data_IF_717784741961
#
_entry.id   IF_717784741961
#
_cell.length_a   1.000
_cell.length_b   1.000
_cell.length_c   1.000
_cell.angle_alpha   90.00
_cell.angle_beta   90.00
_cell.angle_gamma   90.00
#
_symmetry.space_group_name_H-M   'P 1'
#
loop_
_entity.id
_entity.type
_entity.pdbx_description
1 polymer ?
#
# COMPACT_ATOMS: atom_id res chain seq x y z
N UNK A 1 -5.11 35.63 -55.68
CA UNK A 1 -4.70 35.55 -54.50
C UNK A 1 -5.40 35.17 -53.24
N UNK A 2 -6.73 34.91 -53.62
CA UNK A 2 -7.82 33.98 -52.14
C UNK A 2 -7.47 32.52 -52.25
N UNK A 3 -7.26 31.72 -52.88
CA UNK A 3 -6.72 30.33 -53.34
C UNK A 3 -5.36 30.16 -52.14
N UNK A 4 -3.99 31.36 -52.47
CA UNK A 4 -2.89 31.17 -51.38
C UNK A 4 -3.47 31.68 -50.58
N UNK A 5 -4.23 32.31 -50.10
CA UNK A 5 -5.07 32.28 -48.53
C UNK A 5 -5.50 30.96 -47.95
N UNK A 6 -6.40 30.77 -48.79
CA UNK A 6 -6.72 28.89 -48.35
C UNK A 6 -5.85 28.16 -48.06
N UNK A 7 -5.14 28.00 -48.93
CA UNK A 7 -3.95 27.21 -48.90
C UNK A 7 -2.88 27.45 -47.39
N UNK A 8 -2.58 28.33 -46.90
CA UNK A 8 -1.71 29.24 -45.86
C UNK A 8 -2.30 28.76 -44.67
N UNK A 9 -3.90 29.04 -44.67
CA UNK A 9 -4.49 28.37 -43.31
C UNK A 9 -4.92 26.88 -43.45
N UNK A 10 -4.77 26.18 -44.04
CA UNK A 10 -5.15 24.53 -43.91
C UNK A 10 -3.47 23.89 -43.40
N UNK A 11 -1.98 24.70 -44.13
CA UNK A 11 -1.30 24.31 -43.89
C UNK A 11 -1.46 24.37 -41.94
N UNK A 12 -1.76 25.57 -41.52
CA UNK A 12 -1.58 26.20 -40.29
C UNK A 12 -2.27 25.22 -39.44
N UNK A 13 -3.97 24.93 -40.24
CA UNK A 13 -4.43 24.33 -39.02
C UNK A 13 -3.71 22.49 -38.81
N UNK A 14 -3.24 22.18 -40.08
CA UNK A 14 -2.38 20.96 -40.00
C UNK A 14 -1.19 20.82 -38.96
N UNK A 15 -0.69 21.64 -38.72
CA UNK A 15 0.87 22.12 -37.77
C UNK A 15 0.67 22.19 -36.74
N UNK A 16 -0.92 22.93 -36.53
CA UNK A 16 -1.23 22.90 -34.98
C UNK A 16 -2.04 21.23 -34.74
N UNK A 17 -2.64 20.78 -35.24
CA UNK A 17 -2.81 19.20 -35.38
C UNK A 17 -1.75 18.39 -35.10
N UNK A 18 -0.84 18.33 -35.94
CA UNK A 18 0.72 17.62 -35.46
C UNK A 18 1.40 18.21 -34.19
N UNK A 19 1.12 19.33 -34.00
CA UNK A 19 1.71 20.16 -32.32
C UNK A 19 1.23 19.58 -31.02
N UNK A 20 -0.49 19.11 -31.25
CA UNK A 20 -1.09 18.83 -29.80
C UNK A 20 -1.18 17.41 -30.25
N UNK A 21 -1.10 16.53 -31.62
CA UNK A 21 -0.70 15.56 -31.24
C UNK A 21 0.74 14.78 -30.80
N UNK A 22 1.83 15.62 -30.93
CA UNK A 22 3.29 15.57 -30.16
C UNK A 22 2.97 15.82 -28.96
N UNK A 23 2.14 17.09 -28.16
CA UNK A 23 2.28 17.60 -27.15
C UNK A 23 1.50 16.12 -26.01
N UNK A 24 0.28 15.57 -26.83
CA UNK A 24 -0.73 14.24 -26.58
C UNK A 24 0.78 13.15 -26.32
N UNK A 25 1.31 12.83 -27.29
CA UNK A 25 1.91 11.52 -26.92
C UNK A 25 3.28 11.38 -26.30
N UNK A 26 3.97 13.06 -26.04
CA UNK A 26 4.26 13.27 -24.95
C UNK A 26 4.23 13.29 -23.42
N UNK A 27 2.40 13.66 -23.39
CA UNK A 27 1.89 13.36 -21.91
C UNK A 27 1.40 11.96 -21.90
N UNK A 28 1.25 11.32 -22.78
CA UNK A 28 1.21 9.50 -23.09
C UNK A 28 2.45 8.79 -22.92
N UNK A 29 3.17 9.05 -22.95
CA UNK A 29 4.71 8.89 -23.01
C UNK A 29 4.88 9.27 -21.05
N UNK A 30 4.87 8.15 -20.69
CA UNK A 30 4.45 7.76 -19.50
C UNK A 30 6.10 8.56 -18.37
N UNK A 31 6.04 9.75 -17.72
CA UNK A 31 7.60 10.18 -17.29
C UNK A 31 7.76 8.79 -16.67
N UNK A 32 9.22 8.51 -16.67
CA UNK A 32 9.71 7.25 -15.75
C UNK A 32 9.47 7.64 -14.08
N UNK A 33 8.93 7.03 -13.86
CA UNK A 33 8.45 6.47 -12.15
C UNK A 33 10.18 7.15 -11.76
N UNK A 34 10.46 8.29 -10.58
CA UNK A 34 11.36 8.59 -10.08
C UNK A 34 11.75 7.92 -9.12
N UNK A 35 12.68 6.85 -8.70
CA UNK A 35 12.75 6.06 -7.67
C UNK A 35 12.95 6.77 -5.99
N UNK A 36 11.73 6.61 -5.47
CA UNK A 36 11.85 7.09 -4.31
C UNK A 36 12.34 6.24 -2.94
N UNK A 37 13.59 6.49 -2.83
CA UNK A 37 14.59 6.24 -1.51
C UNK A 37 13.33 5.78 -0.38
N UNK A 38 13.66 4.64 -0.25
CA UNK A 38 13.26 3.67 0.89
C UNK A 38 14.12 3.50 2.00
N UNK A 39 14.62 4.48 2.41
CA UNK A 39 14.99 4.42 3.28
C UNK A 39 14.77 4.63 5.05
N UNK A 40 13.57 4.34 5.21
CA UNK A 40 12.53 4.45 6.18
C UNK A 40 12.22 3.13 6.44
N UNK A 41 12.06 2.24 5.42
CA UNK A 41 11.24 0.81 5.48
C UNK A 41 11.97 -0.54 6.29
N UNK A 42 12.17 -0.08 7.62
CA UNK A 42 12.54 -1.06 8.42
C UNK A 42 11.02 -2.18 8.79
N UNK A 43 12.00 -3.13 7.84
CA UNK A 43 11.13 -4.56 7.70
C UNK A 43 10.36 -5.57 8.59
N UNK A 44 10.94 -5.17 9.78
CA UNK A 44 10.58 -5.86 10.97
C UNK A 44 9.66 -5.37 12.06
N UNK A 45 9.39 -3.86 11.69
CA UNK A 45 9.05 -3.20 13.11
C UNK A 45 7.35 -3.71 13.01
N UNK A 46 6.79 -3.93 14.32
CA UNK A 46 5.64 -3.79 14.85
C UNK A 46 5.12 -2.61 14.61
N UNK A 47 4.50 -2.35 13.27
CA UNK A 47 4.33 -0.42 13.34
C UNK A 47 2.88 -0.64 13.92
N UNK A 48 2.90 0.61 15.07
CA UNK A 48 1.89 0.99 15.83
C UNK A 48 0.49 1.94 14.49
N UNK A 49 -0.28 1.50 14.98
CA UNK A 49 -1.30 2.50 14.34
C UNK A 49 -1.38 3.99 14.40
N UNK A 50 -0.56 4.37 15.66
CA UNK A 50 -0.38 5.86 15.48
C UNK A 50 1.40 6.03 15.54
N UNK A 51 2.07 5.37 14.96
CA UNK A 51 3.67 6.06 14.78
C UNK A 51 4.07 5.95 13.25
N UNK A 52 2.91 5.88 12.05
CA UNK A 52 3.45 6.01 10.89
C UNK A 52 2.56 6.95 9.86
N UNK A 53 3.32 8.22 9.89
CA UNK A 53 3.54 8.73 8.90
C UNK A 53 3.09 7.82 7.50
N UNK A 54 2.22 8.21 6.74
CA UNK A 54 1.35 7.49 5.73
C UNK A 54 1.86 6.38 5.23
N UNK A 55 2.30 5.00 5.20
CA UNK A 55 2.81 4.05 4.93
C UNK A 55 2.08 3.03 4.23
N UNK A 56 2.92 3.84 2.54
CA UNK A 56 1.88 3.44 1.37
C UNK A 56 2.23 2.35 0.59
N UNK A 57 3.29 1.71 1.88
CA UNK A 57 4.18 -0.17 0.91
C UNK A 57 4.32 -0.68 1.80
N UNK A 58 3.77 -1.88 1.86
CA UNK A 58 3.64 -3.30 2.38
C UNK A 58 4.37 -4.29 1.73
N UNK A 59 5.15 -5.10 1.69
CA UNK A 59 5.88 -6.30 1.63
C UNK A 59 6.14 -7.54 2.63
N UNK A 60 6.12 -8.90 1.93
CA UNK A 60 5.86 -10.03 2.24
C UNK A 60 6.97 -11.16 1.56
N UNK A 61 7.40 -11.39 2.24
CA UNK A 61 8.77 -12.15 1.85
C UNK A 61 9.04 -13.62 1.54
N UNK A 62 8.48 -14.25 0.97
CA UNK A 62 8.31 -16.01 0.85
C UNK A 62 9.45 -16.28 -0.03
N UNK A 63 10.23 -17.16 0.20
CA UNK A 63 11.73 -17.66 -0.04
C UNK A 63 12.44 -17.08 -0.77
N UNK A 64 12.53 -17.15 -2.31
CA UNK A 64 13.72 -16.19 -3.02
C UNK A 64 12.92 -15.35 -3.44
N UNK A 65 11.48 -14.87 -3.09
CA UNK A 65 10.50 -13.84 -3.89
C UNK A 65 10.13 -12.86 -2.73
N UNK A 66 10.22 -11.37 -3.24
CA UNK A 66 9.17 -10.53 -2.01
C UNK A 66 7.82 -10.07 -2.99
N UNK A 67 7.05 -10.35 -2.35
CA UNK A 67 5.45 -9.70 -3.04
C UNK A 67 5.69 -8.33 -2.28
N UNK A 68 5.44 -6.95 -2.85
CA UNK A 68 5.34 -5.68 -2.28
C UNK A 68 3.57 -5.19 -3.45
N UNK A 69 3.52 -4.73 -2.24
CA UNK A 69 1.98 -3.64 -1.95
C UNK A 69 2.60 -1.98 -2.05
N UNK A 70 1.84 -1.37 -3.16
CA UNK A 70 1.90 -0.03 -3.40
C UNK A 70 0.98 0.55 -3.16
N UNK A 71 0.72 1.73 -2.66
CA UNK A 71 -0.49 2.00 -2.72
C UNK A 71 -0.73 3.92 -3.62
N UNK A 72 -1.01 4.21 -4.45
CA UNK A 72 -1.17 5.80 -5.18
C UNK A 72 -2.88 6.26 -5.02
N UNK A 73 -2.87 7.44 -4.74
CA UNK A 73 -4.09 7.25 -4.57
C UNK A 73 -4.69 6.58 -3.49
N UNK A 74 -6.38 6.25 -4.39
CA UNK A 74 -7.09 5.19 -3.97
C UNK A 74 -6.86 3.82 -4.36
N UNK A 75 -5.59 3.40 -5.00
CA UNK A 75 -5.14 2.60 -5.90
C UNK A 75 -3.98 1.62 -5.19
N UNK A 76 -4.04 0.46 -5.03
CA UNK A 76 -3.13 -0.46 -4.58
C UNK A 76 -2.63 -0.99 -5.43
N UNK A 77 -1.42 -1.30 -5.78
CA UNK A 77 -0.61 -2.11 -6.75
C UNK A 77 0.64 -3.00 -6.55
N UNK A 78 0.50 -4.45 -6.88
CA UNK A 78 1.01 -5.12 -6.19
C UNK A 78 2.21 -5.28 -7.20
N UNK A 79 3.66 -6.10 -6.73
CA UNK A 79 4.38 -6.43 -8.01
C UNK A 79 5.43 -7.36 -7.00
N UNK A 80 6.06 -8.16 -7.54
CA UNK A 80 7.41 -9.16 -7.55
C UNK A 80 8.66 -8.84 -7.33
N UNK A 81 9.69 -9.00 -5.83
CA UNK A 81 10.72 -8.52 -6.58
C UNK A 81 11.42 -9.71 -6.23
N UNK A 82 12.64 -10.39 -6.81
CA UNK A 82 13.33 -11.20 -6.86
C UNK A 82 14.24 -11.33 -5.61
N UNK A 83 14.45 -11.91 -4.53
CA UNK A 83 15.44 -11.69 -3.33
C UNK A 83 16.85 -12.77 -3.90
N UNK A 84 17.55 -12.20 -5.07
CA UNK A 84 19.22 -12.74 -5.13
C UNK A 84 19.96 -12.87 -3.77
N UNK A 85 20.01 -13.91 -3.15
CA UNK A 85 20.57 -13.78 -2.06
C UNK A 85 22.54 -13.65 -1.98
N UNK A 86 23.01 -13.23 -3.41
CA UNK A 86 24.24 -12.94 -3.48
C UNK A 86 24.18 -11.36 -3.98
N UNK A 87 23.84 -10.47 -4.11
CA UNK A 87 24.18 -9.41 -4.53
C UNK A 87 23.25 -8.16 -4.08
N UNK A 88 22.19 -8.17 -3.72
CA UNK A 88 21.72 -7.02 -3.29
C UNK A 88 22.21 -5.69 -2.90
N UNK A 89 23.16 -5.95 -1.74
CA UNK A 89 23.76 -4.92 -1.19
C UNK A 89 25.08 -4.97 -1.35
N UNK A 90 25.42 -3.67 -1.91
CA UNK A 90 27.37 -3.11 -1.57
C UNK A 90 27.55 -2.61 -0.40
N UNK A 91 28.90 -3.11 0.01
CA UNK A 91 28.96 -2.51 1.35
C UNK A 91 29.57 -1.43 1.24
N UNK A 92 29.20 -0.09 1.55
CA UNK A 92 29.33 1.64 1.58
C UNK A 92 30.84 1.23 2.87
N UNK A 93 31.17 2.34 3.04
CA UNK A 93 32.21 3.21 4.22
C UNK A 93 31.96 2.78 5.66
N UNK A 94 31.96 2.59 6.25
CA UNK A 94 32.18 2.33 7.53
C UNK A 94 30.88 0.53 7.77
N UNK A 95 30.75 0.05 6.51
CA UNK A 95 30.04 -1.11 6.90
C UNK A 95 28.72 -0.63 6.62
N UNK A 96 28.37 0.51 6.18
CA UNK A 96 26.99 1.18 5.85
C UNK A 96 26.76 0.04 4.50
N UNK A 97 25.25 -0.57 4.56
CA UNK A 97 25.04 -1.26 3.60
C UNK A 97 23.73 -0.94 2.54
N UNK A 98 24.60 -0.33 1.51
CA UNK A 98 23.73 0.43 -0.06
C UNK A 98 23.21 -0.24 -0.89
N UNK A 99 21.83 -0.41 -0.68
CA UNK A 99 20.93 -1.30 -1.08
C UNK A 99 20.93 -0.90 -3.27
N UNK A 100 21.30 -1.96 -3.59
CA UNK A 100 21.07 -2.23 -4.96
C UNK A 100 19.87 -1.88 -5.63
N UNK A 101 19.67 -1.25 -6.79
CA UNK A 101 18.12 -0.89 -7.18
C UNK A 101 18.19 -2.16 -8.09
N UNK A 102 17.03 -3.18 -7.91
CA UNK A 102 16.52 -4.36 -8.45
C UNK A 102 15.17 -4.10 -9.49
N UNK A 103 15.20 -4.09 -10.70
CA UNK A 103 14.19 -3.75 -11.43
C UNK A 103 13.05 -4.83 -11.19
N UNK A 104 12.15 -4.30 -11.20
CA UNK A 104 10.72 -4.86 -10.24
C UNK A 104 9.79 -5.57 -11.56
N UNK A 105 9.14 -6.57 -10.98
CA UNK A 105 8.21 -7.24 -12.42
C UNK A 105 7.04 -5.99 -12.60
N UNK A 106 6.56 -6.50 -13.70
CA UNK A 106 5.11 -5.08 -13.84
C UNK A 106 4.25 -5.04 -12.48
N UNK A 107 3.70 -3.87 -12.73
CA UNK A 107 2.95 -3.78 -11.01
C UNK A 107 1.31 -3.91 -11.68
N UNK A 108 0.90 -4.75 -10.88
CA UNK A 108 -0.48 -5.19 -11.55
C UNK A 108 -1.63 -4.15 -10.35
N UNK A 109 -2.48 -3.81 -10.54
CA UNK A 109 -3.00 -3.11 -9.79
C UNK A 109 -4.59 -4.10 -9.45
N UNK A 110 -4.56 -3.76 -7.78
CA UNK A 110 -5.71 -5.08 -7.27
C UNK A 110 -6.88 -4.11 -7.30
N UNK A 111 -7.97 -5.04 -8.04
CA UNK A 111 -9.51 -4.51 -8.43
C UNK A 111 -10.35 -3.73 -7.28
N UNK A 112 -10.37 -4.11 -6.11
CA UNK A 112 -10.65 -3.07 -4.95
C UNK A 112 -9.95 -1.96 -5.16
N UNK A 113 -10.71 -0.99 -4.20
CA UNK A 113 -9.80 0.43 -4.10
C UNK A 113 -10.96 1.03 -3.00
N UNK A 114 -10.35 2.12 -2.37
CA UNK A 114 -10.89 2.24 -1.30
C UNK A 114 -11.39 3.79 -1.59
N UNK A 115 -12.59 4.76 -0.75
CA UNK A 115 -13.30 5.58 -1.22
C UNK A 115 -12.74 6.74 -1.42
N UNK A 116 -11.34 6.89 -0.18
CA UNK A 116 -10.72 8.25 -0.24
C UNK A 116 -8.86 7.41 -0.88
N UNK A 117 -7.89 8.42 -0.54
CA UNK A 117 -6.77 8.06 -0.95
C UNK A 117 -6.44 7.39 0.36
N UNK A 118 -5.61 6.47 0.29
CA UNK A 118 -4.42 5.00 0.53
C UNK A 118 -3.88 6.30 1.85
N UNK A 119 -3.96 5.94 3.17
CA UNK A 119 -2.91 6.37 4.27
C UNK A 119 -2.08 5.21 4.76
N UNK A 120 -2.76 4.31 4.69
CA UNK A 120 -1.62 3.05 5.68
C UNK A 120 -2.15 1.97 4.71
N UNK A 121 -1.02 1.14 4.32
CA UNK A 121 -1.35 -0.56 3.85
C UNK A 121 -0.46 -0.84 5.05
N UNK A 122 -1.00 -2.22 5.72
CA UNK A 122 -0.14 -3.57 6.64
C UNK A 122 -0.34 -4.76 6.48
N UNK A 123 0.73 -5.38 6.35
CA UNK A 123 0.36 -6.93 5.95
C UNK A 123 0.89 -7.75 7.59
N UNK A 124 -0.02 -9.22 7.58
CA UNK A 124 0.54 -10.34 8.05
C UNK A 124 0.14 -11.37 7.51
N UNK A 125 1.47 -11.96 7.89
CA UNK A 125 1.41 -13.20 7.70
C UNK A 125 0.48 -14.40 8.57
N UNK A 126 -0.01 -15.41 8.37
CA UNK A 126 -1.13 -16.11 8.96
C UNK A 126 -0.78 -17.67 8.43
N UNK A 127 -1.42 -18.22 9.65
CA UNK A 127 -1.32 -19.77 9.03
C UNK A 127 -0.04 -20.26 9.06
N UNK A 128 0.99 -20.39 10.10
CA UNK A 128 2.16 -20.24 9.27
C UNK A 128 3.12 -19.84 8.56
N UNK A 129 2.21 -18.60 7.53
CA UNK A 129 3.14 -18.45 6.55
C UNK A 129 2.52 -18.79 5.52
N UNK A 130 1.55 -19.60 5.21
CA UNK A 130 0.43 -20.05 4.27
C UNK A 130 -0.75 -18.94 3.39
N UNK A 131 -0.58 -18.17 4.32
CA UNK A 131 -1.74 -17.22 4.01
C UNK A 131 -1.08 -15.86 4.59
N UNK A 132 -1.76 -15.01 4.02
CA UNK A 132 -1.25 -13.20 4.21
C UNK A 132 -2.40 -12.28 4.23
N UNK A 133 -2.69 -11.40 4.82
CA UNK A 133 -3.79 -10.41 4.84
C UNK A 133 -3.17 -9.32 4.63
N UNK A 134 -3.44 -8.31 3.99
CA UNK A 134 -3.10 -7.00 3.60
C UNK A 134 -4.21 -6.20 3.55
N UNK A 135 -4.16 -5.11 4.63
CA UNK A 135 -5.46 -4.17 4.99
C UNK A 135 -4.77 -2.66 4.22
N UNK A 136 -5.38 -2.16 3.64
CA UNK A 136 -5.60 -0.62 3.30
C UNK A 136 -6.27 0.34 3.84
N UNK A 137 -5.79 1.22 4.84
CA UNK A 137 -7.01 2.23 4.90
C UNK A 137 -6.81 3.53 4.68
N UNK A 138 -8.24 4.25 4.51
CA UNK A 138 -8.31 5.70 3.51
C UNK A 138 -8.24 6.76 4.69
N UNK A 139 -8.32 7.72 3.69
CA UNK A 139 -8.31 9.31 5.16
C UNK A 139 -9.18 9.69 5.14
N UNK A 140 -10.27 8.29 5.38
CA UNK A 140 -12.23 8.84 6.26
C UNK A 140 -11.84 7.17 7.52
N UNK A 141 -10.84 6.52 7.60
CA UNK A 141 -10.84 5.75 7.98
C UNK A 141 -11.74 4.24 7.82
N UNK A 142 -11.89 4.74 6.41
CA UNK A 142 -12.29 3.40 5.74
C UNK A 142 -11.38 1.64 5.42
N UNK A 143 -11.54 0.64 6.29
CA UNK A 143 -10.35 -0.25 5.75
C UNK A 143 -10.75 -1.00 4.75
N UNK A 144 -9.83 -1.43 4.04
CA UNK A 144 -10.19 -2.80 3.15
C UNK A 144 -9.35 -3.72 3.05
N UNK A 145 -9.48 -4.78 3.22
CA UNK A 145 -8.98 -6.57 4.04
C UNK A 145 -8.96 -7.34 2.73
N UNK A 146 -7.49 -7.44 2.01
CA UNK A 146 -7.53 -8.85 0.96
C UNK A 146 -6.89 -9.90 1.66
N UNK A 147 -7.50 -11.10 2.09
CA UNK A 147 -6.81 -12.60 2.32
C UNK A 147 -5.98 -13.00 1.30
N UNK A 148 -4.47 -12.95 1.56
CA UNK A 148 -4.03 -13.88 0.05
C UNK A 148 -3.66 -14.87 0.42
N UNK A 149 -3.45 -15.81 -0.50
CA UNK A 149 -3.26 -17.29 -1.11
C UNK A 149 -1.38 -16.98 -1.16
N UNK A 150 -0.70 -17.44 0.12
CA UNK A 150 1.04 -17.96 -0.05
C UNK A 150 1.60 -19.46 -0.29
N UNK A 151 0.71 -20.54 -0.64
CA UNK A 151 0.91 -21.63 -0.86
C UNK A 151 1.28 -21.62 -2.29
N UNK A 152 0.83 -20.53 -3.17
CA UNK A 152 1.29 -21.26 -4.33
C UNK A 152 2.51 -19.34 -4.75
N UNK A 153 2.92 -19.30 -3.66
CA UNK A 153 3.62 -17.99 -4.05
C UNK A 153 4.95 -18.18 -5.15
N UNK A 154 5.75 -19.66 -4.64
CA UNK A 154 6.52 -19.93 -5.96
C UNK A 154 6.35 -20.38 -7.47
N UNK A 155 4.81 -20.28 -7.63
CA UNK A 155 4.52 -19.55 -9.28
C UNK A 155 3.65 -19.09 -9.68
N UNK A 156 3.41 -17.84 -8.86
CA UNK A 156 3.05 -16.70 -9.28
C UNK A 156 3.72 -15.46 -10.19
N UNK A 157 3.51 -15.87 -11.37
CA UNK A 157 4.15 -15.34 -12.33
C UNK A 157 3.29 -13.67 -12.47
N UNK A 158 2.11 -13.64 -11.97
CA UNK A 158 1.72 -12.27 -12.32
C UNK A 158 2.16 -11.39 -11.29
N UNK A 159 3.00 -11.27 -10.49
CA UNK A 159 3.35 -10.26 -9.54
C UNK A 159 2.93 -9.44 -8.37
N UNK A 160 1.54 -10.75 -8.23
CA UNK A 160 0.74 -10.17 -6.73
C UNK A 160 0.36 -12.07 -7.02
N UNK A 161 0.50 -12.05 -5.12
CA UNK A 161 -0.06 -13.42 -4.36
C UNK A 161 -2.21 -13.33 -5.06
N UNK A 162 -2.41 -14.43 -5.06
CA UNK A 162 -3.79 -14.75 -5.41
C UNK A 162 -4.63 -14.15 -4.36
N UNK A 163 -6.03 -13.00 -4.14
CA UNK A 163 -6.79 -13.06 -3.78
C UNK A 163 -7.83 -14.13 -3.31
N UNK A 164 -7.92 -14.49 -2.26
CA UNK A 164 -8.78 -15.27 -1.54
C UNK A 164 -10.23 -14.88 -1.40
N UNK A 165 -10.25 -13.65 -0.48
CA UNK A 165 -11.21 -12.95 -0.13
C UNK A 165 -10.62 -11.44 -0.05
N UNK A 166 -12.31 -10.89 0.02
CA UNK A 166 -11.64 -9.53 0.45
C UNK A 166 -13.04 -9.06 1.45
N UNK A 167 -12.79 -8.03 2.14
CA UNK A 167 -14.00 -7.54 3.19
C UNK A 167 -13.41 -5.91 3.85
N UNK A 168 -14.16 -5.30 4.29
CA UNK A 168 -14.45 -4.24 4.51
C UNK A 168 -14.53 -3.85 6.04
N UNK A 169 -13.59 -2.90 6.52
CA UNK A 169 -13.56 -2.24 8.47
C UNK A 169 -14.31 -0.69 7.89
N UNK A 170 -15.61 -1.24 7.95
CA UNK A 170 -16.33 0.09 8.23
C UNK A 170 -16.48 1.07 9.92
N UNK A 171 -16.12 2.25 9.21
CA UNK A 171 -15.79 2.88 10.49
C UNK A 171 -17.05 2.85 11.44
N UNK A 172 -17.08 3.69 12.72
CA UNK A 172 -17.72 3.39 13.85
C UNK A 172 -19.22 4.55 13.00
N UNK A 173 -20.53 4.34 13.18
CA UNK A 173 -21.38 4.85 12.99
C UNK A 173 -21.44 6.24 13.85
N UNK A 174 -21.84 7.41 13.05
CA UNK A 174 -21.41 8.84 14.10
C UNK A 174 -20.23 9.31 13.69
N UNK A 175 -19.03 8.42 13.48
CA UNK A 175 -17.71 9.44 12.95
C UNK A 175 -17.89 10.27 11.41
N UNK A 176 -18.00 11.47 12.09
CA UNK A 176 -18.29 12.64 10.64
C UNK A 176 -16.96 12.75 10.61
N UNK A 177 -16.42 12.72 9.15
CA UNK A 177 -15.60 12.98 8.31
C UNK A 177 -15.50 14.29 8.39
N UNK A 178 -15.83 15.31 9.19
CA UNK A 178 -15.34 16.45 9.16
C UNK A 178 -14.13 17.55 8.90
N UNK A 179 -12.77 16.55 9.68
CA UNK A 179 -11.25 16.63 9.20
C UNK A 179 -10.82 15.32 8.75
N UNK A 180 -10.50 15.58 7.75
CA UNK A 180 -9.70 14.29 7.09
C UNK A 180 -7.99 14.37 7.58
N UNK A 181 -7.96 13.45 8.85
CA UNK A 181 -6.97 13.30 9.21
C UNK A 181 -6.00 12.19 9.07
N UNK A 182 -4.71 11.79 9.61
CA UNK A 182 -3.95 10.45 9.17
C UNK A 182 -4.23 9.27 9.46
N UNK A 183 -4.82 8.67 9.12
CA UNK A 183 -5.23 7.19 9.12
C UNK A 183 -4.40 5.85 9.38
N UNK A 184 -4.18 4.91 10.26
CA UNK A 184 -3.17 4.01 10.10
C UNK A 184 -3.92 2.87 10.13
N UNK A 185 -3.29 1.19 10.23
CA UNK A 185 -3.72 0.33 10.49
C UNK A 185 -2.64 -0.68 10.93
N UNK A 186 -3.12 -1.65 11.76
CA UNK A 186 -1.86 -2.85 11.97
C UNK A 186 -3.32 -4.43 11.93
N UNK A 187 -2.36 -5.20 11.31
CA UNK A 187 -2.98 -6.71 10.90
C UNK A 187 -2.20 -7.41 12.04
N UNK A 188 -2.87 -8.35 12.75
CA UNK A 188 -2.57 -9.39 13.55
C UNK A 188 -3.18 -10.64 13.25
N UNK A 189 -2.52 -12.13 13.17
CA UNK A 189 -3.18 -13.10 13.88
C UNK A 189 -3.56 -13.60 15.31
N UNK A 190 -4.92 -13.36 15.35
CA UNK A 190 -5.09 -13.61 16.63
C UNK A 190 -4.60 -14.67 17.68
N UNK A 191 -3.56 -14.74 18.58
CA UNK A 191 -3.27 -16.11 19.21
C UNK A 191 -3.93 -16.98 19.88
N UNK A 192 -3.52 -18.56 19.63
CA UNK A 192 -4.16 -19.67 19.68
C UNK A 192 -5.56 -20.07 18.87
N UNK A 193 -5.83 -18.75 17.66
CA UNK A 193 -6.73 -19.14 16.68
C UNK A 193 -6.36 -19.81 15.13
N UNK A 194 -6.83 -20.39 14.87
CA UNK A 194 -6.54 -20.81 12.96
C UNK A 194 -6.65 -19.83 12.22
N UNK A 195 -6.25 -19.05 11.80
CA UNK A 195 -6.67 -17.50 10.77
C UNK A 195 -7.15 -16.81 10.95
N UNK A 196 -7.40 -16.31 11.93
CA UNK A 196 -8.34 -15.15 12.69
C UNK A 196 -7.97 -13.86 12.90
N UNK A 197 -8.41 -12.77 12.27
CA UNK A 197 -7.45 -11.46 12.01
C UNK A 197 -7.90 -10.54 12.88
N UNK A 198 -7.49 -10.01 13.63
CA UNK A 198 -7.50 -8.41 14.59
C UNK A 198 -6.70 -7.71 13.47
N UNK A 199 -7.70 -6.34 13.38
CA UNK A 199 -7.31 -5.33 12.42
C UNK A 199 -7.86 -4.41 13.74
N UNK A 200 -6.47 -3.38 13.65
CA UNK A 200 -6.87 -1.95 14.90
C UNK A 200 -6.41 -0.88 13.39
N UNK A 201 -7.10 -0.06 13.55
CA UNK A 201 -7.13 1.15 12.76
C UNK A 201 -7.05 2.52 13.98
N UNK A 202 -6.54 3.10 13.23
CA UNK A 202 -5.85 4.72 14.46
C UNK A 202 -6.35 5.98 13.09
N UNK A 203 -7.34 6.62 13.50
CA UNK A 203 -7.75 8.13 12.40
C UNK A 203 -7.90 9.12 13.10
N UNK A 204 -7.59 10.07 12.67
CA UNK A 204 -7.39 11.62 13.27
C UNK A 204 -6.46 12.13 14.02
N UNK A 205 -4.94 11.46 13.55
CA UNK A 205 -3.96 11.46 14.29
C UNK A 205 -3.53 10.47 15.37
N UNK A 206 -4.66 9.33 15.49
CA UNK A 206 -4.54 8.57 16.43
C UNK A 206 -4.98 9.20 17.60
N UNK A 207 -6.45 9.81 17.65
CA UNK A 207 -7.46 9.94 18.56
C UNK A 207 -8.29 9.29 18.63
N UNK A 208 -8.96 8.55 17.73
CA UNK A 208 -9.22 7.62 17.52
C UNK A 208 -8.82 5.85 17.47
N UNK A 209 -9.20 5.18 17.90
CA UNK A 209 -8.80 3.62 17.61
C UNK A 209 -9.76 2.77 17.34
N UNK A 210 -10.03 1.72 16.07
CA UNK A 210 -10.85 0.79 15.77
C UNK A 210 -10.34 -0.40 16.33
N UNK A 211 -11.02 -1.33 16.93
CA UNK A 211 -10.18 -2.30 16.90
C UNK A 211 -11.13 -3.52 16.06
N UNK A 212 -11.10 -4.19 15.37
CA UNK A 212 -12.03 -5.23 14.45
C UNK A 212 -11.93 -6.47 14.60
N UNK A 213 -12.52 -7.59 14.69
CA UNK A 213 -12.11 -9.05 14.60
C UNK A 213 -12.87 -9.24 13.46
N UNK A 214 -11.97 -9.85 12.57
CA UNK A 214 -12.80 -10.06 11.15
C UNK A 214 -13.11 -8.36 10.34
N UNK A 215 -14.32 -8.50 9.93
CA UNK A 215 -14.88 -7.70 9.48
C UNK A 215 -16.11 -6.90 10.66
N UNK A 216 -15.88 -7.24 11.70
CA UNK A 216 -16.59 -6.80 12.34
C UNK A 216 -15.82 -5.67 13.61
N UNK A 217 -16.49 -4.86 14.21
CA UNK A 217 -15.58 -3.42 14.80
C UNK A 217 -16.26 -4.17 16.64
N UNK A 218 -14.98 -4.46 17.14
CA UNK A 218 -15.24 -5.11 18.49
C UNK A 218 -15.48 -3.94 19.54
N UNK A 219 -14.46 -2.56 19.15
CA UNK A 219 -14.10 -1.75 19.91
C UNK A 219 -13.70 -0.50 19.35
N UNK A 220 -14.11 0.66 20.16
CA UNK A 220 -13.90 1.73 19.82
C UNK A 220 -13.25 2.64 20.58
N UNK A 221 -11.49 3.42 20.87
CA UNK A 221 -10.70 3.73 21.78
C UNK A 221 -11.16 5.21 21.32
N UNK A 222 -11.17 6.27 22.00
CA UNK A 222 -10.66 7.64 22.18
C UNK A 222 -9.92 8.01 23.00
N UNK A 223 -8.70 8.58 22.49
CA UNK A 223 -7.08 9.47 22.98
C UNK A 223 -7.35 10.73 23.03
N UNK A 224 -6.71 10.93 24.29
CA UNK A 224 -6.64 12.36 24.60
C UNK A 224 -5.35 12.96 24.05
N UNK A 225 -4.60 12.34 23.89
CA UNK A 225 -2.70 12.52 23.63
C UNK A 225 -2.16 12.38 22.28
N UNK A 226 -3.23 11.71 21.56
CA UNK A 226 -2.59 11.27 20.00
C UNK A 226 -1.17 10.67 20.00
N UNK A 227 -1.72 9.30 20.72
CA UNK A 227 -0.51 8.82 21.34
C UNK A 227 0.56 8.07 19.74
N UNK A 228 1.23 8.65 19.47
CA UNK A 228 3.05 8.64 18.61
C UNK A 228 3.18 6.95 18.38
N UNK A 229 2.89 6.26 19.34
CA UNK A 229 2.70 4.31 19.25
C UNK A 229 2.21 3.89 20.55
N UNK A 230 1.47 2.93 19.56
CA UNK A 230 0.04 1.78 19.65
C UNK A 230 0.73 0.42 19.14
N UNK A 231 1.57 -0.51 19.79
CA UNK A 231 1.38 -1.86 19.98
C UNK A 231 0.85 -2.76 20.45
N UNK A 232 0.31 -3.50 19.92
CA UNK A 232 -0.56 -4.52 19.80
C UNK A 232 0.15 -5.72 20.70
N UNK A 233 -0.45 -5.79 22.21
CA UNK A 233 0.81 -6.93 23.16
C UNK A 233 0.28 -8.46 22.84
N UNK A 234 0.63 -9.34 22.98
CA UNK A 234 0.62 -10.74 22.96
C UNK A 234 -0.36 -11.13 24.16
N UNK A 235 -1.45 -11.88 24.43
CA UNK A 235 -2.39 -11.96 25.49
C UNK A 235 -1.70 -12.33 26.67
N UNK A 236 -1.26 -12.18 27.88
CA UNK A 236 -0.33 -12.30 28.96
C UNK A 236 1.12 -11.36 28.82
N UNK A 237 1.16 -10.82 27.32
CA UNK A 237 2.23 -9.75 27.89
C UNK A 237 2.50 -8.52 28.56
N UNK A 238 1.14 -8.17 29.73
CA UNK A 238 0.79 -7.34 30.41
C UNK A 238 0.71 -7.75 32.07
N UNK A 239 1.81 -7.74 32.45
CA UNK A 239 2.13 -7.81 33.87
C UNK A 239 1.03 -7.75 34.91
#
# INVERSE_FOLDING_TARGET
PQEAAVSRKEQAREAKRQKRAAEEAERVAAKPLEAISLSQCRLDLQFSPGCVWSNRLAAVAHQDQAFVYVSSGQHIYATSLPLDQQDEVTRGKDGILIPKQVKAAAATQLQARTPCEVQSLSLCTTQGGSRAALCAVDARAHGLVHLLDTSDAASCSSGSLPIVSTYELQPPVGSRPLEQGWCGSVLREVAGSSGELCAVTASHFGRQLCVYQGSQLVRTFHTVQQPTALALLPEGAGA
#
